data_IF_896379546148
#
_entry.id   IF_896379546148
#
_cell.length_a   1.000
_cell.length_b   1.000
_cell.length_c   1.000
_cell.angle_alpha   90.00
_cell.angle_beta   90.00
_cell.angle_gamma   90.00
#
_symmetry.space_group_name_H-M   'P 1'
#
loop_
_entity.id
_entity.type
_entity.pdbx_description
1 polymer ?
#
# COMPACT_ATOMS: atom_id res chain seq x y z
N UNK A 1 -0.70 0.43 21.91
CA UNK A 1 -2.07 0.13 21.35
C UNK A 1 -2.34 1.61 20.92
N UNK A 2 -3.16 0.98 19.65
CA UNK A 2 -3.41 2.44 18.62
C UNK A 2 -4.55 3.18 19.26
N UNK A 3 -4.76 4.02 18.84
CA UNK A 3 -5.28 5.72 19.20
C UNK A 3 -6.52 5.53 19.01
N UNK A 4 -7.62 5.65 19.72
CA UNK A 4 -8.57 5.85 18.78
C UNK A 4 -9.27 6.69 17.95
N UNK A 5 -9.57 6.49 16.53
CA UNK A 5 -10.01 7.25 15.51
C UNK A 5 -11.24 7.72 15.75
N UNK A 6 -11.34 9.17 16.13
CA UNK A 6 -12.06 9.80 16.49
C UNK A 6 -13.72 10.04 15.50
N UNK A 7 -12.92 9.98 14.35
CA UNK A 7 -14.41 9.92 12.91
C UNK A 7 -14.01 8.57 12.20
N UNK A 8 -14.67 7.46 12.35
CA UNK A 8 -13.94 6.38 11.14
C UNK A 8 -15.03 7.24 10.27
N UNK A 9 -14.65 6.96 8.57
CA UNK A 9 -15.63 7.40 7.48
C UNK A 9 -16.50 6.28 6.95
N UNK A 10 -17.84 6.14 7.61
CA UNK A 10 -18.52 5.87 6.98
C UNK A 10 -18.97 5.71 5.85
N UNK A 11 -18.55 4.57 4.57
CA UNK A 11 -18.89 5.01 3.20
C UNK A 11 -20.44 4.40 2.95
N UNK A 12 -21.02 5.56 2.60
CA UNK A 12 -22.78 5.11 2.08
C UNK A 12 -22.77 4.63 0.58
N UNK A 13 -23.89 4.31 0.28
CA UNK A 13 -24.58 4.20 -1.20
C UNK A 13 -23.25 3.84 -2.22
N UNK A 14 -23.08 5.05 -2.84
CA UNK A 14 -22.41 5.06 -4.52
C UNK A 14 -20.56 5.04 -3.88
N UNK A 15 -20.45 5.79 -2.57
CA UNK A 15 -18.88 5.93 -2.26
C UNK A 15 -18.24 4.25 -1.90
N UNK A 16 -19.48 3.68 -1.03
CA UNK A 16 -18.84 2.34 -0.43
C UNK A 16 -19.11 0.98 -1.61
N UNK A 17 -20.15 1.23 -2.67
CA UNK A 17 -19.56 1.01 -3.89
C UNK A 17 -18.44 0.62 -4.62
N UNK A 18 -17.75 2.20 -4.84
CA UNK A 18 -17.14 2.53 -5.52
C UNK A 18 -15.42 1.90 -4.68
N UNK A 19 -15.46 2.12 -3.37
CA UNK A 19 -14.32 1.99 -2.78
C UNK A 19 -14.54 0.47 -2.49
N UNK A 20 -15.66 -0.48 -2.57
CA UNK A 20 -15.51 -2.03 -2.89
C UNK A 20 -15.02 -2.14 -4.12
N UNK A 21 -15.67 -1.91 -5.36
CA UNK A 21 -14.95 -2.11 -6.31
C UNK A 21 -13.40 -1.91 -6.42
N UNK A 22 -13.00 -0.92 -6.13
CA UNK A 22 -11.18 -0.61 -5.93
C UNK A 22 -10.77 -1.40 -4.82
N UNK A 23 -10.94 -2.16 -3.67
CA UNK A 23 -10.83 -3.23 -3.36
C UNK A 23 -10.19 -4.14 -3.99
N UNK A 24 -11.45 -4.81 -4.57
CA UNK A 24 -11.50 -6.32 -5.54
C UNK A 24 -10.29 -5.90 -6.68
N UNK A 25 -10.53 -4.82 -7.20
CA UNK A 25 -9.40 -4.72 -8.44
C UNK A 25 -8.01 -4.58 -7.85
N UNK A 26 -8.09 -4.35 -7.11
CA UNK A 26 -6.66 -4.63 -6.17
C UNK A 26 -6.39 -6.17 -5.72
N UNK A 27 -7.22 -7.11 -5.34
CA UNK A 27 -7.32 -8.46 -4.79
C UNK A 27 -6.34 -9.01 -6.06
N UNK A 28 -6.42 -8.77 -6.64
CA UNK A 28 -5.80 -10.09 -7.78
C UNK A 28 -4.42 -9.30 -8.43
N UNK A 29 -4.63 -7.74 -7.82
CA UNK A 29 -2.83 -7.18 -8.47
C UNK A 29 -1.70 -8.16 -7.49
N UNK A 30 -1.29 -9.12 -7.61
CA UNK A 30 -0.17 -9.65 -7.00
C UNK A 30 1.08 -9.05 -7.96
N UNK A 31 1.85 -8.56 -7.49
CA UNK A 31 3.18 -8.08 -7.89
C UNK A 31 4.36 -8.81 -8.14
N UNK A 32 4.32 -9.00 -8.85
CA UNK A 32 5.29 -10.43 -9.27
C UNK A 32 6.57 -10.08 -8.87
N UNK A 33 6.88 -11.53 -8.53
CA UNK A 33 8.49 -11.63 -7.67
C UNK A 33 9.57 -11.35 -8.34
N UNK A 34 9.69 -11.04 -9.49
CA UNK A 34 10.71 -9.73 -10.29
C UNK A 34 10.08 -8.42 -9.75
N UNK A 35 9.27 -7.87 -10.27
CA UNK A 35 9.19 -6.34 -9.43
C UNK A 35 9.02 -6.08 -8.02
N UNK A 36 9.08 -7.25 -7.27
CA UNK A 36 9.47 -6.55 -5.65
C UNK A 36 11.12 -7.14 -5.51
N UNK A 37 11.20 -7.81 -6.12
CA UNK A 37 13.04 -7.75 -6.48
C UNK A 37 13.59 -6.78 -6.24
N UNK A 38 12.74 -6.59 -7.72
CA UNK A 38 13.55 -5.02 -8.05
C UNK A 38 13.35 -3.71 -7.28
N UNK A 39 12.14 -3.81 -6.65
CA UNK A 39 12.01 -3.00 -5.43
C UNK A 39 13.40 -2.84 -4.36
N UNK A 40 13.32 -4.16 -4.19
CA UNK A 40 14.23 -4.84 -2.79
C UNK A 40 15.63 -4.08 -3.09
N UNK A 41 16.17 -4.04 -4.38
CA UNK A 41 17.78 -3.78 -4.86
C UNK A 41 17.80 -2.49 -4.31
N UNK A 42 16.84 -1.82 -4.62
CA UNK A 42 16.40 -0.53 -4.95
C UNK A 42 16.72 0.32 -4.08
N UNK A 43 16.13 -0.25 -2.65
CA UNK A 43 16.04 -0.23 -1.72
C UNK A 43 17.41 -0.24 -0.79
N UNK A 44 18.30 -1.58 -0.86
CA UNK A 44 19.14 -1.84 -0.72
C UNK A 44 20.50 -0.84 -0.79
N UNK A 45 20.59 -0.28 -2.27
CA UNK A 45 21.44 0.67 -2.84
C UNK A 45 20.66 2.27 -2.28
N UNK A 46 19.49 2.62 -2.10
CA UNK A 46 19.38 3.95 -1.32
C UNK A 46 19.86 3.64 0.47
N UNK A 47 19.65 2.60 0.84
CA UNK A 47 20.13 2.26 2.50
C UNK A 47 21.75 2.58 2.43
N UNK A 48 22.39 2.03 1.15
CA UNK A 48 23.68 1.96 1.27
C UNK A 48 24.50 3.75 1.04
N UNK A 49 23.73 4.72 0.12
CA UNK A 49 23.74 5.81 -0.28
C UNK A 49 23.37 6.75 1.18
N UNK A 50 22.53 6.45 2.08
CA UNK A 50 22.23 6.95 3.14
C UNK A 50 23.33 6.11 4.38
N UNK A 51 23.86 5.62 4.61
CA UNK A 51 24.68 5.34 5.27
C UNK A 51 26.00 5.89 5.17
N UNK A 52 26.20 6.34 4.31
CA UNK A 52 27.47 7.26 3.52
C UNK A 52 27.30 8.87 4.41
N UNK A 53 26.23 9.28 5.04
CA UNK A 53 26.25 10.08 6.15
C UNK A 53 26.36 9.76 7.36
#
# INVERSE_FOLDING_TARGET
MAKPIKNTPVLRGKEAVTFYKSIDLNQDKKISASALNSVRTDAQKLKELLKVN
#
